data_IF_452382435106
#
_entry.id   IF_452382435106
#
_cell.length_a   1.000
_cell.length_b   1.000
_cell.length_c   1.000
_cell.angle_alpha   90.00
_cell.angle_beta   90.00
_cell.angle_gamma   90.00
#
_symmetry.space_group_name_H-M   'P 1'
#
loop_
_entity.id
_entity.type
_entity.pdbx_description
1 polymer ?
#
# COMPACT_ATOMS: atom_id res chain seq x y z
N UNK A 1 -25.86 -26.05 -36.10
CA UNK A 1 -26.81 -26.57 -35.06
C UNK A 1 -27.88 -27.55 -35.56
N UNK A 2 -28.35 -27.77 -36.62
CA UNK A 2 -29.00 -28.46 -37.75
C UNK A 2 -28.68 -30.27 -37.25
N UNK A 3 -27.34 -30.17 -37.39
CA UNK A 3 -27.20 -31.93 -37.66
C UNK A 3 -27.43 -32.36 -36.43
N UNK A 4 -27.30 -32.03 -35.05
CA UNK A 4 -27.54 -32.47 -33.73
C UNK A 4 -28.65 -32.94 -33.80
N UNK A 5 -29.95 -32.37 -34.23
CA UNK A 5 -31.08 -32.55 -34.49
C UNK A 5 -31.32 -33.51 -34.78
N UNK A 6 -31.10 -33.41 -36.24
CA UNK A 6 -31.18 -34.93 -37.56
C UNK A 6 -30.86 -36.14 -37.06
N UNK A 7 -29.41 -36.28 -36.41
CA UNK A 7 -29.10 -37.56 -35.97
C UNK A 7 -29.87 -37.70 -34.49
N UNK A 8 -30.58 -36.78 -33.41
CA UNK A 8 -31.50 -37.35 -32.72
C UNK A 8 -32.42 -38.31 -33.17
N UNK A 9 -33.50 -37.52 -33.97
CA UNK A 9 -34.21 -38.54 -34.39
C UNK A 9 -34.68 -39.56 -35.38
N UNK A 10 -33.02 -40.31 -35.63
CA UNK A 10 -32.94 -41.32 -36.07
C UNK A 10 -32.52 -42.63 -35.25
N UNK A 11 -32.37 -42.12 -33.54
CA UNK A 11 -32.02 -43.20 -32.81
C UNK A 11 -33.50 -43.83 -32.44
N UNK A 12 -33.32 -45.05 -32.03
CA UNK A 12 -34.43 -46.24 -30.96
C UNK A 12 -34.30 -45.45 -29.54
N UNK A 13 -36.05 -45.38 -29.55
CA UNK A 13 -36.68 -44.50 -28.02
C UNK A 13 -36.22 -45.09 -26.99
N UNK A 14 -34.83 -46.43 -26.88
CA UNK A 14 -34.30 -46.49 -25.22
C UNK A 14 -33.13 -45.56 -25.37
N UNK A 15 -32.53 -45.09 -26.59
CA UNK A 15 -31.41 -44.04 -26.77
C UNK A 15 -32.02 -42.64 -26.27
N UNK A 16 -32.76 -42.10 -27.40
CA UNK A 16 -33.36 -40.86 -26.41
C UNK A 16 -34.09 -40.45 -25.04
N UNK A 17 -34.65 -41.58 -23.92
CA UNK A 17 -35.10 -41.76 -22.99
C UNK A 17 -33.79 -41.49 -22.07
N UNK A 18 -32.48 -42.32 -22.27
CA UNK A 18 -30.93 -42.36 -21.89
C UNK A 18 -30.77 -40.71 -21.98
N UNK A 19 -30.43 -39.86 -22.66
CA UNK A 19 -30.01 -38.92 -23.22
C UNK A 19 -30.67 -37.76 -22.53
N UNK A 20 -32.12 -37.78 -22.64
CA UNK A 20 -33.28 -37.03 -22.06
C UNK A 20 -32.62 -36.77 -20.18
N UNK A 21 -32.59 -38.18 -20.00
CA UNK A 21 -31.94 -38.27 -18.34
C UNK A 21 -30.83 -37.61 -18.07
N UNK A 22 -29.82 -38.12 -18.91
CA UNK A 22 -28.51 -37.58 -18.54
C UNK A 22 -28.68 -35.52 -18.58
N UNK A 23 -29.63 -35.31 -19.54
CA UNK A 23 -29.32 -33.57 -20.27
C UNK A 23 -29.57 -33.11 -18.64
N UNK A 24 -30.99 -33.53 -17.98
CA UNK A 24 -31.48 -32.95 -17.35
C UNK A 24 -30.80 -32.83 -15.68
N UNK A 25 -30.10 -33.95 -15.60
CA UNK A 25 -29.14 -34.42 -14.23
C UNK A 25 -27.66 -33.23 -15.09
N UNK A 26 -27.58 -32.67 -15.95
CA UNK A 26 -25.81 -32.72 -15.96
C UNK A 26 -26.32 -31.21 -16.22
N UNK A 27 -27.34 -30.71 -17.24
CA UNK A 27 -27.21 -29.02 -17.27
C UNK A 27 -27.27 -28.26 -16.12
N UNK A 28 -28.06 -28.85 -15.10
CA UNK A 28 -28.09 -27.75 -14.04
C UNK A 28 -26.76 -27.46 -13.20
N UNK A 29 -26.10 -28.75 -12.91
CA UNK A 29 -24.94 -28.79 -12.71
C UNK A 29 -23.52 -27.39 -13.82
N UNK A 30 -23.73 -27.65 -14.58
CA UNK A 30 -23.27 -27.10 -15.63
C UNK A 30 -23.67 -25.10 -15.47
N UNK A 31 -24.76 -25.03 -15.00
CA UNK A 31 -25.17 -23.65 -15.01
C UNK A 31 -24.56 -23.12 -13.28
N UNK A 32 -24.67 -24.05 -12.43
CA UNK A 32 -24.35 -23.95 -10.96
C UNK A 32 -22.59 -23.69 -11.04
N UNK A 33 -22.32 -24.32 -11.49
CA UNK A 33 -21.07 -24.73 -11.69
C UNK A 33 -20.68 -23.26 -12.18
N UNK A 34 -20.82 -22.71 -13.42
CA UNK A 34 -20.56 -21.44 -14.43
C UNK A 34 -20.92 -20.31 -13.73
N UNK A 35 -21.89 -20.08 -12.37
CA UNK A 35 -22.03 -19.21 -11.66
C UNK A 35 -21.18 -19.09 -10.34
N UNK A 36 -20.77 -20.06 -10.22
CA UNK A 36 -20.19 -20.24 -9.15
C UNK A 36 -18.29 -19.77 -9.57
N UNK A 37 -18.60 -20.31 -10.69
CA UNK A 37 -17.21 -19.35 -11.28
C UNK A 37 -17.03 -18.14 -11.44
N UNK A 38 -18.02 -17.59 -11.72
CA UNK A 38 -18.11 -16.16 -12.25
C UNK A 38 -18.04 -15.45 -11.23
N UNK A 39 -18.97 -16.17 -9.90
CA UNK A 39 -18.85 -15.28 -8.71
C UNK A 39 -17.48 -14.94 -7.97
N UNK A 40 -16.55 -16.49 -7.89
CA UNK A 40 -15.41 -16.82 -7.64
C UNK A 40 -14.33 -15.66 -8.11
N UNK A 41 -14.29 -15.95 -9.71
CA UNK A 41 -13.59 -15.22 -10.54
C UNK A 41 -13.86 -13.51 -9.92
N UNK A 42 -14.58 -13.15 -9.88
CA UNK A 42 -15.15 -11.72 -9.80
C UNK A 42 -14.57 -11.29 -8.51
N UNK A 43 -15.08 -12.08 -7.11
CA UNK A 43 -14.81 -11.67 -6.13
C UNK A 43 -13.57 -12.00 -5.69
N UNK A 44 -12.34 -12.91 -6.30
CA UNK A 44 -11.07 -13.02 -6.10
C UNK A 44 -10.39 -11.97 -7.23
N UNK A 45 -10.75 -11.03 -7.82
CA UNK A 45 -10.66 -9.90 -8.39
C UNK A 45 -10.96 -8.59 -7.88
N UNK A 46 -11.77 -8.83 -7.03
CA UNK A 46 -12.55 -7.46 -6.14
C UNK A 46 -11.57 -7.30 -5.08
N UNK A 47 -11.18 -8.64 -4.00
CA UNK A 47 -10.64 -8.65 -2.88
C UNK A 47 -9.65 -8.49 -3.65
N UNK A 48 -8.35 -8.95 -4.58
CA UNK A 48 -7.21 -9.10 -4.53
C UNK A 48 -6.80 -7.32 -4.70
N UNK A 49 -7.90 -6.58 -5.61
CA UNK A 49 -7.33 -5.05 -5.95
C UNK A 49 -8.17 -4.33 -4.91
N UNK A 50 -9.03 -4.59 -3.62
CA UNK A 50 -9.06 -3.77 -3.00
C UNK A 50 -8.11 -4.14 -1.39
N UNK A 51 -7.64 -5.48 -1.56
CA UNK A 51 -6.57 -5.72 -0.56
C UNK A 51 -4.96 -4.84 -1.01
N UNK A 52 -4.82 -4.49 -2.07
CA UNK A 52 -3.72 -3.90 -2.84
C UNK A 52 -3.58 -2.47 -2.74
N UNK A 53 -5.28 -2.01 -2.55
CA UNK A 53 -5.31 -0.63 -2.24
C UNK A 53 -5.01 -0.21 -0.99
N UNK A 54 -6.29 -0.92 0.05
CA UNK A 54 -5.45 -0.96 1.46
C UNK A 54 -4.13 -0.62 1.81
N UNK A 55 -3.31 -1.70 1.28
CA UNK A 55 -1.99 -1.78 1.75
C UNK A 55 -1.11 -0.81 1.24
N UNK A 56 -1.42 0.38 0.10
CA UNK A 56 -1.09 1.43 -0.23
C UNK A 56 -1.57 2.44 0.78
N UNK A 57 -2.64 2.29 0.66
CA UNK A 57 -3.27 3.05 1.81
C UNK A 57 -2.61 3.34 2.94
N UNK A 58 -2.34 2.17 3.79
CA UNK A 58 -1.80 2.22 4.94
C UNK A 58 -0.48 2.66 4.75
N UNK A 59 0.35 2.01 3.54
CA UNK A 59 1.85 2.50 3.65
C UNK A 59 1.81 4.00 3.63
N UNK A 60 0.92 4.72 2.53
CA UNK A 60 0.97 5.91 2.78
C UNK A 60 0.35 6.59 3.74
N UNK A 61 -0.03 6.44 4.70
CA UNK A 61 -0.50 7.07 6.25
C UNK A 61 0.73 6.71 6.86
N UNK A 62 1.41 5.94 7.16
CA UNK A 62 3.07 5.81 7.92
C UNK A 62 3.63 6.44 7.18
N UNK A 63 3.91 6.72 6.03
CA UNK A 63 4.87 7.59 5.14
C UNK A 63 4.70 8.71 5.72
N UNK A 64 3.20 9.34 5.77
CA UNK A 64 3.22 10.38 5.29
C UNK A 64 3.32 11.24 7.29
N UNK A 65 2.69 9.90 7.90
CA UNK A 65 2.91 10.17 9.69
C UNK A 65 4.75 10.47 9.81
N UNK A 66 5.38 9.42 9.33
CA UNK A 66 6.48 9.47 9.62
C UNK A 66 7.32 11.20 9.09
N UNK A 67 6.82 11.42 8.15
CA UNK A 67 7.36 13.09 7.39
C UNK A 67 6.94 13.66 8.30
N UNK A 68 5.71 14.01 8.54
CA UNK A 68 5.31 14.88 8.95
C UNK A 68 5.47 15.13 10.65
N UNK A 69 5.87 14.04 11.37
CA UNK A 69 6.91 13.85 12.69
C UNK A 69 8.11 14.69 12.55
N UNK A 70 8.80 14.45 11.14
CA UNK A 70 10.11 15.19 11.18
C UNK A 70 9.89 16.65 10.83
N UNK A 71 8.69 17.01 10.08
CA UNK A 71 8.50 18.36 9.85
C UNK A 71 8.31 19.01 11.39
N UNK A 72 7.51 18.29 12.15
CA UNK A 72 6.50 19.08 13.39
C UNK A 72 8.31 19.24 14.12
N UNK A 73 9.37 18.39 14.12
CA UNK A 73 10.44 18.83 14.52
C UNK A 73 11.48 19.72 14.27
N UNK A 74 11.85 19.85 13.02
CA UNK A 74 12.01 21.17 11.88
C UNK A 74 11.45 22.21 12.50
N UNK A 75 9.96 22.22 12.58
CA UNK A 75 9.27 23.52 12.60
C UNK A 75 9.12 23.49 14.30
N UNK A 76 9.58 23.10 15.38
CA UNK A 76 10.07 23.44 16.48
C UNK A 76 11.32 23.85 16.55
N UNK A 77 12.39 23.47 15.76
CA UNK A 77 14.10 23.69 15.81
C UNK A 77 13.99 24.90 15.10
N UNK A 78 13.10 25.48 13.96
CA UNK A 78 13.01 26.88 13.62
C UNK A 78 12.43 27.65 14.60
N UNK A 79 11.55 27.13 15.29
CA UNK A 79 11.04 28.42 16.32
C UNK A 79 11.99 28.79 17.34
N UNK A 80 12.92 28.24 18.08
CA UNK A 80 13.81 27.87 19.05
C UNK A 80 15.08 28.83 18.64
N UNK A 81 15.18 28.24 17.51
CA UNK A 81 16.83 28.38 16.95
C UNK A 81 16.12 29.99 15.88
N UNK A 82 16.34 30.70 17.04
CA UNK A 82 16.13 32.53 16.35
C UNK A 82 17.68 33.31 16.47
N UNK A 83 17.85 34.13 15.36
CA UNK A 83 18.86 34.88 15.19
C UNK A 83 19.83 35.11 16.18
N UNK A 84 19.19 35.50 17.83
CA UNK A 84 19.62 36.02 19.03
C UNK A 84 20.59 34.24 19.27
N UNK A 85 20.19 33.41 19.37
CA UNK A 85 20.76 31.94 19.58
C UNK A 85 21.64 31.47 18.97
N UNK A 86 22.60 31.89 18.18
CA UNK A 86 23.48 31.67 17.25
C UNK A 86 24.21 32.80 16.74
N UNK A 87 23.89 33.76 17.31
CA UNK A 87 24.53 35.39 17.34
C UNK A 87 25.68 34.94 18.86
N UNK A 88 26.91 35.86 18.86
CA UNK A 88 27.85 35.99 19.98
C UNK A 88 28.34 34.76 20.62
N UNK A 89 28.68 33.75 19.51
CA UNK A 89 29.29 32.66 20.09
C UNK A 89 28.64 31.06 20.66
N UNK A 90 27.39 31.47 20.92
CA UNK A 90 26.61 30.27 21.37
C UNK A 90 26.45 29.07 20.65
N UNK A 91 27.68 29.36 19.43
CA UNK A 91 27.10 27.75 18.40
C UNK A 91 27.00 26.65 19.12
N UNK A 92 27.66 26.61 20.24
CA UNK A 92 27.99 25.37 20.70
C UNK A 92 26.25 24.45 21.89
N UNK A 93 25.95 25.81 22.35
CA UNK A 93 24.49 25.35 22.76
C UNK A 93 24.08 24.75 21.53
N UNK A 94 23.92 25.51 20.04
CA UNK A 94 23.01 24.87 19.01
C UNK A 94 23.60 23.47 18.86
N UNK A 95 24.72 23.09 18.56
CA UNK A 95 25.24 22.31 18.55
C UNK A 95 25.26 21.02 19.41
N UNK A 96 25.09 21.74 20.49
CA UNK A 96 24.58 20.35 21.54
C UNK A 96 23.19 20.22 21.59
N UNK A 97 22.51 20.75 21.27
CA UNK A 97 20.72 20.51 21.15
C UNK A 97 20.77 19.48 19.58
N UNK A 98 20.99 20.48 19.06
CA UNK A 98 21.44 19.56 17.52
C UNK A 98 21.56 17.56 17.58
N UNK A 99 22.93 17.91 18.73
CA UNK A 99 23.49 16.28 19.02
C UNK A 99 22.48 15.27 19.89
N UNK A 100 21.65 16.30 21.22
CA UNK A 100 20.91 15.24 21.28
C UNK A 100 19.60 14.80 20.74
N UNK A 101 19.27 15.69 19.93
CA UNK A 101 18.08 15.33 18.66
C UNK A 101 18.86 14.15 18.52
N UNK A 102 19.51 14.32 17.38
CA UNK A 102 20.36 13.11 16.60
C UNK A 102 20.31 11.64 17.41
N UNK A 103 20.63 12.17 18.55
CA UNK A 103 20.95 10.41 19.77
C UNK A 103 19.38 9.89 19.78
N UNK A 104 18.35 11.03 20.24
CA UNK A 104 16.96 10.24 20.33
C UNK A 104 16.39 10.19 18.98
N UNK A 105 16.91 10.10 17.80
CA UNK A 105 16.22 9.71 16.64
C UNK A 105 17.26 9.46 15.93
N UNK A 106 17.63 8.04 16.25
CA UNK A 106 18.35 7.16 15.44
C UNK A 106 18.51 7.21 13.83
N UNK A 107 17.14 7.25 13.67
CA UNK A 107 16.61 7.20 11.93
C UNK A 107 17.32 8.17 11.42
N UNK A 108 17.46 9.69 11.89
CA UNK A 108 17.61 11.07 11.37
C UNK A 108 19.65 11.18 10.89
N UNK A 109 19.49 11.07 9.22
CA UNK A 109 20.78 10.87 9.25
C UNK A 109 21.41 11.76 9.71
N UNK A 110 21.16 13.15 9.84
CA UNK A 110 21.44 14.46 10.24
C UNK A 110 20.82 15.79 10.46
N UNK A 111 20.64 16.31 10.68
CA UNK A 111 20.26 17.57 11.48
C UNK A 111 21.14 18.83 11.04
N UNK A 112 20.71 20.11 10.43
CA UNK A 112 21.32 20.93 10.23
C UNK A 112 20.88 22.47 10.27
N UNK A 113 21.30 23.10 10.69
CA UNK A 113 20.49 25.25 10.31
C UNK A 113 22.00 25.84 9.26
N UNK A 114 20.66 26.36 8.46
CA UNK A 114 21.88 27.56 7.56
C UNK A 114 20.83 28.83 7.99
N UNK A 115 21.85 29.62 8.30
CA UNK A 115 21.54 31.71 8.01
C UNK A 115 21.69 32.15 6.92
N UNK A 116 20.73 33.34 6.83
CA UNK A 116 21.48 34.27 5.89
C UNK A 116 22.31 34.64 5.48
N UNK A 117 23.35 35.07 6.72
CA UNK A 117 24.75 35.21 6.53
C UNK A 117 25.89 34.14 6.04
N UNK A 118 25.35 32.96 5.71
CA UNK A 118 25.66 31.71 5.28
C UNK A 118 26.59 30.72 6.56
N UNK A 119 25.74 31.30 7.55
CA UNK A 119 26.32 30.40 8.15
C UNK A 119 26.37 28.77 7.98
N UNK A 120 26.83 27.91 8.54
CA UNK A 120 26.18 26.41 8.54
C UNK A 120 26.65 25.79 9.44
N UNK A 121 26.05 25.23 10.14
CA UNK A 121 25.90 24.26 11.51
C UNK A 121 25.35 23.00 11.50
N UNK A 122 26.08 21.94 10.82
CA UNK A 122 25.04 20.46 11.27
C UNK A 122 25.94 19.46 12.13
N UNK A 123 25.23 18.84 12.12
CA UNK A 123 25.20 17.51 13.01
C UNK A 123 24.98 16.16 12.51
N UNK A 124 25.79 15.27 12.39
CA UNK A 124 25.37 13.87 12.17
C UNK A 124 25.52 12.68 13.08
N UNK A 125 24.58 11.96 12.67
CA UNK A 125 24.81 10.83 13.31
C UNK A 125 26.47 10.15 13.48
N UNK A 126 27.23 9.84 14.26
CA UNK A 126 28.37 9.15 14.12
C UNK A 126 27.64 7.43 14.12
N UNK A 127 28.13 6.82 12.67
CA UNK A 127 28.65 5.48 12.31
C UNK A 127 29.44 5.14 12.96
N UNK A 128 29.37 3.88 13.40
CA UNK A 128 29.87 3.17 14.16
C UNK A 128 30.61 2.24 13.37
#
# INVERSE_FOLDING_TARGET
MQKIFNWVKCMSINKKLIISFFIILTIPGIIIGGVSYQTAKTNFEHQMTAKAKENISILNTVISQNIEEKFVDATYFADILTEDTYLNGQEEIVRTKLAQYIKLHPEVEGIYIGTETGKFIRTCLKSF
#
